data_IF_819551067881
#
_entry.id   IF_819551067881
#
_cell.length_a   1.000
_cell.length_b   1.000
_cell.length_c   1.000
_cell.angle_alpha   90.00
_cell.angle_beta   90.00
_cell.angle_gamma   90.00
#
_symmetry.space_group_name_H-M   'P 1'
#
loop_
_entity.id
_entity.type
_entity.pdbx_description
1 polymer ?
#
# COMPACT_ATOMS: atom_id res chain seq x y z
N UNK A 1 -15.74 3.29 15.40
CA UNK A 1 -14.83 4.20 15.72
C UNK A 1 -13.37 3.70 14.99
N UNK A 2 -13.19 2.26 15.51
CA UNK A 2 -11.97 2.01 14.53
C UNK A 2 -11.58 2.39 13.54
N UNK A 3 -12.42 2.13 12.62
CA UNK A 3 -12.86 2.73 11.10
C UNK A 3 -12.26 3.76 10.80
N UNK A 4 -12.93 4.86 11.79
CA UNK A 4 -12.17 6.11 11.48
C UNK A 4 -10.81 6.83 11.90
N UNK A 5 -10.22 5.43 13.02
CA UNK A 5 -9.18 5.98 13.25
C UNK A 5 -8.08 5.11 12.34
N UNK A 6 -8.50 3.99 11.54
CA UNK A 6 -7.22 3.87 10.33
C UNK A 6 -7.42 4.56 9.31
N UNK A 7 -9.03 5.36 9.20
CA UNK A 7 -8.87 6.36 7.66
C UNK A 7 -7.85 7.66 8.07
N UNK A 8 -7.90 8.25 9.14
CA UNK A 8 -7.20 9.66 9.85
C UNK A 8 -5.63 9.12 9.65
N UNK A 9 -5.19 7.89 10.17
CA UNK A 9 -3.73 7.50 9.81
C UNK A 9 -3.37 7.10 8.92
N UNK A 10 -4.09 6.83 7.79
CA UNK A 10 -4.21 6.76 6.10
C UNK A 10 -3.90 8.09 5.49
N UNK A 11 -4.63 8.68 5.89
CA UNK A 11 -4.67 10.39 5.32
C UNK A 11 -3.23 10.68 5.66
N UNK A 12 -3.11 10.57 6.65
CA UNK A 12 -1.66 10.81 7.81
C UNK A 12 -0.46 10.40 7.08
N UNK A 13 -0.53 9.51 6.68
CA UNK A 13 0.74 8.43 5.88
C UNK A 13 0.74 8.99 4.39
N UNK A 14 -0.66 9.15 3.38
CA UNK A 14 -0.75 9.59 2.17
C UNK A 14 0.10 11.07 2.30
N UNK A 15 -0.39 11.87 2.82
CA UNK A 15 0.08 12.99 2.69
C UNK A 15 1.66 13.20 3.33
N UNK A 16 2.30 12.20 4.19
CA UNK A 16 3.37 11.90 4.74
C UNK A 16 4.33 11.23 3.05
N UNK A 17 4.07 10.52 2.49
CA UNK A 17 4.38 9.75 1.50
C UNK A 17 4.34 11.02 -0.28
N UNK A 18 3.22 11.66 -0.29
CA UNK A 18 3.37 12.47 -1.45
C UNK A 18 4.51 13.18 -0.93
N UNK A 19 4.60 13.86 0.07
CA UNK A 19 5.63 15.13 0.63
C UNK A 19 6.87 14.46 0.10
N UNK A 20 7.40 13.72 1.21
CA UNK A 20 8.35 13.00 1.72
C UNK A 20 9.10 11.61 1.28
N UNK A 21 7.64 11.28 0.11
CA UNK A 21 8.26 9.74 -0.45
C UNK A 21 8.85 8.95 0.64
N UNK A 22 8.35 8.99 2.04
CA UNK A 22 8.76 8.42 3.06
C UNK A 22 7.49 7.88 4.01
N UNK A 23 7.21 6.80 4.61
CA UNK A 23 6.40 6.34 5.44
C UNK A 23 6.51 6.53 6.92
N UNK A 24 6.16 7.33 7.44
CA UNK A 24 6.67 7.63 8.81
C UNK A 24 6.60 6.61 9.63
N UNK A 25 7.91 5.53 10.31
CA UNK A 25 7.87 4.57 11.54
C UNK A 25 6.61 4.46 12.39
N UNK A 26 6.31 5.96 12.82
CA UNK A 26 5.44 6.06 14.29
C UNK A 26 3.67 6.23 13.60
N UNK A 27 3.49 6.02 12.29
CA UNK A 27 2.14 5.86 11.99
C UNK A 27 2.02 4.27 11.45
N UNK A 28 2.42 3.23 11.35
CA UNK A 28 2.39 1.50 11.39
C UNK A 28 2.54 1.13 12.97
N UNK A 29 3.13 1.57 13.85
CA UNK A 29 3.59 1.73 15.08
C UNK A 29 2.28 1.86 15.72
N UNK A 30 1.92 3.29 15.74
CA UNK A 30 0.27 3.58 16.64
C UNK A 30 -0.44 2.83 15.86
N UNK A 31 -1.21 2.21 14.49
CA UNK A 31 -1.76 1.32 14.34
C UNK A 31 -1.49 -0.27 15.29
N UNK A 32 -0.39 -0.40 14.78
CA UNK A 32 -0.52 -1.89 16.14
C UNK A 32 -0.60 -1.68 17.37
N UNK A 33 -0.13 -0.47 17.85
CA UNK A 33 -0.29 -0.51 19.44
C UNK A 33 -1.82 -0.50 19.90
N UNK A 34 -2.62 0.06 18.51
CA UNK A 34 -4.05 0.63 18.96
C UNK A 34 -4.99 -0.54 18.77
N UNK A 35 -4.38 -1.85 18.31
CA UNK A 35 -5.16 -2.88 17.94
C UNK A 35 -5.02 -3.83 19.37
N UNK A 36 -4.52 -4.28 20.19
CA UNK A 36 -4.85 -5.05 21.04
C UNK A 36 -5.43 -4.21 22.59
N UNK A 37 -5.89 -2.84 22.34
CA UNK A 37 -6.76 -1.84 23.19
C UNK A 37 -8.01 -2.29 22.29
N UNK A 38 -8.27 -2.12 21.56
CA UNK A 38 -9.32 -2.43 20.41
C UNK A 38 -10.15 -4.15 20.74
N UNK A 39 -9.19 -5.10 20.51
CA UNK A 39 -9.14 -6.27 21.01
C UNK A 39 -9.70 -6.53 22.41
N UNK A 40 -8.90 -6.10 23.55
CA UNK A 40 -9.77 -6.15 24.99
C UNK A 40 -11.09 -5.20 25.07
N UNK A 41 -11.15 -4.55 24.26
CA UNK A 41 -12.80 -3.68 24.54
C UNK A 41 -13.28 -4.33 23.93
N UNK A 42 -13.72 -5.65 23.17
CA UNK A 42 -14.73 -6.40 22.32
C UNK A 42 -14.96 -7.61 22.93
N UNK A 43 -16.21 -8.19 23.22
CA UNK A 43 -16.58 -9.28 23.72
C UNK A 43 -15.80 -10.51 22.92
N UNK A 44 -15.75 -9.91 21.19
CA UNK A 44 -15.17 -11.40 20.95
C UNK A 44 -13.85 -12.01 20.16
N UNK A 45 -13.15 -11.36 21.40
CA UNK A 45 -11.94 -11.68 21.54
C UNK A 45 -10.91 -12.20 20.33
N UNK A 46 -11.43 -13.77 20.59
CA UNK A 46 -10.66 -15.04 20.09
C UNK A 46 -11.22 -14.81 18.61
N UNK A 47 -12.63 -14.31 18.15
CA UNK A 47 -12.72 -14.23 16.70
C UNK A 47 -12.01 -13.31 16.10
N UNK A 48 -11.76 -12.09 16.85
CA UNK A 48 -11.19 -11.15 16.12
C UNK A 48 -9.62 -11.40 15.95
N UNK A 49 -8.98 -12.31 17.13
CA UNK A 49 -7.51 -12.48 16.70
C UNK A 49 -7.57 -13.78 15.80
N UNK A 50 -8.24 -14.70 15.79
CA UNK A 50 -8.25 -15.62 14.73
C UNK A 50 -8.28 -15.30 13.40
N UNK A 51 -9.13 -14.27 13.15
CA UNK A 51 -9.72 -13.42 11.80
C UNK A 51 -8.19 -12.48 12.10
N UNK A 52 -7.48 -12.27 12.52
CA UNK A 52 -6.38 -11.17 12.15
C UNK A 52 -5.31 -12.04 12.19
N UNK A 53 -5.09 -13.04 12.94
CA UNK A 53 -4.30 -13.98 12.61
C UNK A 53 -4.35 -14.52 10.87
N UNK A 54 -5.28 -15.33 10.67
CA UNK A 54 -5.92 -16.07 9.18
C UNK A 54 -5.54 -14.61 8.06
N UNK A 55 -5.41 -13.31 8.24
CA UNK A 55 -5.71 -12.44 7.51
C UNK A 55 -3.81 -11.79 7.39
N UNK A 56 -2.89 -11.90 8.65
CA UNK A 56 -1.54 -11.83 8.29
C UNK A 56 -0.95 -12.94 7.44
N UNK A 57 -1.28 -14.05 8.11
CA UNK A 57 -1.11 -15.49 6.99
C UNK A 57 -0.88 -15.33 5.72
N UNK A 58 -2.40 -14.99 4.97
CA UNK A 58 -2.26 -14.39 3.93
C UNK A 58 -1.64 -13.50 3.26
N UNK A 59 -1.43 -12.34 3.65
CA UNK A 59 -0.48 -11.01 3.63
C UNK A 59 0.82 -11.74 3.47
N UNK A 60 1.49 -12.07 4.63
CA UNK A 60 2.83 -13.10 4.51
C UNK A 60 2.71 -13.85 3.40
N UNK A 61 1.95 -14.84 2.65
CA UNK A 61 2.25 -15.83 1.46
C UNK A 61 1.79 -14.71 0.32
N UNK A 62 0.76 -13.99 0.17
CA UNK A 62 0.97 -13.16 -1.02
C UNK A 62 2.60 -12.11 -1.24
N UNK A 63 3.14 -11.68 -0.12
CA UNK A 63 4.55 -10.66 -0.27
C UNK A 63 5.81 -11.59 -0.54
N UNK A 64 5.56 -13.17 -0.02
CA UNK A 64 6.41 -14.04 -0.42
C UNK A 64 6.40 -14.43 -1.72
N UNK A 65 5.21 -14.26 -2.25
CA UNK A 65 4.82 -15.10 -3.69
C UNK A 65 4.95 -13.71 -4.46
N UNK A 66 5.02 -12.39 -4.46
CA UNK A 66 5.47 -11.30 -4.92
C UNK A 66 7.16 -11.38 -5.18
N UNK A 67 7.63 -11.59 -3.61
CA UNK A 67 9.43 -11.32 -3.41
C UNK A 67 9.63 -13.32 -4.99
N UNK A 68 9.35 -13.64 -4.55
CA UNK A 68 10.17 -14.76 -5.68
C UNK A 68 9.33 -14.38 -6.98
N UNK A 69 8.50 -14.17 -7.29
CA UNK A 69 8.35 -13.47 -8.62
C UNK A 69 9.01 -12.36 -8.92
N UNK A 70 9.45 -11.42 -8.46
CA UNK A 70 10.04 -9.98 -8.57
C UNK A 70 11.41 -10.54 -8.75
N UNK A 71 11.90 -11.65 -8.37
CA UNK A 71 13.31 -12.22 -8.27
C UNK A 71 13.21 -12.87 -9.57
N UNK A 72 12.56 -13.02 -9.81
CA UNK A 72 12.77 -14.35 -11.24
C UNK A 72 12.83 -13.42 -12.25
N UNK A 73 12.21 -12.37 -12.47
CA UNK A 73 11.88 -11.15 -13.48
C UNK A 73 13.00 -10.67 -13.49
N UNK A 74 13.77 -10.31 -12.34
CA UNK A 74 14.86 -9.37 -12.29
C UNK A 74 14.43 -7.73 -11.52
N UNK A 75 14.91 -7.96 -10.67
CA UNK A 75 15.99 -6.54 -9.92
C UNK A 75 15.18 -5.82 -9.73
N UNK A 76 13.57 -5.67 -9.79
CA UNK A 76 12.97 -4.45 -9.25
C UNK A 76 12.05 -4.68 -7.65
N UNK A 77 12.47 -4.05 -6.29
CA UNK A 77 12.16 -3.84 -5.12
C UNK A 77 10.94 -3.39 -5.39
N UNK A 78 9.57 -4.05 -5.31
CA UNK A 78 8.16 -3.72 -5.99
C UNK A 78 7.66 -3.02 -4.59
N UNK A 79 7.63 -2.95 -3.20
CA UNK A 79 7.64 -2.35 -2.53
C UNK A 79 8.23 -1.62 -1.62
N UNK A 80 8.23 -0.64 -1.18
CA UNK A 80 8.99 0.22 -0.27
C UNK A 80 8.92 -0.16 0.93
N UNK A 81 9.63 -0.50 2.26
CA UNK A 81 9.86 -1.00 3.78
C UNK A 81 8.53 -0.55 4.59
N UNK A 82 7.79 1.09 4.35
CA UNK A 82 7.30 1.62 4.84
C UNK A 82 5.83 1.45 4.26
N UNK A 83 5.55 0.56 2.86
CA UNK A 83 3.74 0.13 2.02
C UNK A 83 3.83 -1.45 3.09
N UNK A 84 4.53 -1.64 3.03
CA UNK A 84 4.74 -3.68 3.72
C UNK A 84 4.34 -3.55 5.51
N UNK A 85 4.73 -2.42 6.32
CA UNK A 85 4.67 -1.98 7.59
C UNK A 85 3.34 -1.85 7.80
N UNK A 86 2.86 -0.79 6.82
CA UNK A 86 1.49 -0.23 6.98
C UNK A 86 0.81 -1.27 6.12
N UNK A 87 0.84 -2.13 5.30
CA UNK A 87 0.07 -3.19 5.13
C UNK A 87 -0.19 -3.75 5.99
N UNK A 88 0.92 -4.73 6.95
CA UNK A 88 0.84 -5.70 8.11
C UNK A 88 -0.21 -5.05 9.17
N UNK A 89 0.44 -3.86 9.67
CA UNK A 89 -0.55 -3.02 10.50
C UNK A 89 -1.84 -2.69 10.35
N UNK A 90 -2.02 -2.99 9.34
CA UNK A 90 -3.90 -2.62 8.85
C UNK A 90 -4.40 -4.24 8.63
N UNK A 91 -3.79 -5.32 8.40
CA UNK A 91 -4.07 -6.32 8.46
C UNK A 91 -5.21 -7.37 9.36
N UNK A 92 -4.51 -6.57 10.50
CA UNK A 92 -4.68 -6.54 12.14
C UNK A 92 -6.27 -6.38 12.41
N UNK A 93 -6.45 -5.39 11.50
CA UNK A 93 -8.52 -5.32 11.85
C UNK A 93 -8.93 -5.39 10.73
N UNK A 94 -8.58 -6.24 9.81
CA UNK A 94 -9.42 -6.90 8.56
C UNK A 94 -9.70 -8.52 9.08
N UNK A 95 -10.44 -8.78 8.33
CA UNK A 95 -11.17 -9.91 7.99
C UNK A 95 -10.61 -10.05 7.12
N UNK A 96 -10.09 -11.76 6.22
CA UNK A 96 -9.75 -12.38 5.19
C UNK A 96 -10.23 -11.59 4.29
N UNK A 97 -10.87 -11.20 3.98
CA UNK A 97 -12.42 -10.88 2.70
C UNK A 97 -11.31 -9.87 2.38
N UNK A 98 -11.73 -8.52 3.59
CA UNK A 98 -11.64 -7.40 3.54
C UNK A 98 -9.95 -6.99 3.18
N UNK A 99 -8.95 -8.31 3.63
CA UNK A 99 -7.87 -7.93 3.03
C UNK A 99 -7.66 -8.05 1.82
N UNK A 100 -8.16 -9.27 1.29
CA UNK A 100 -8.61 -9.44 -0.22
C UNK A 100 -7.91 -8.44 -1.09
N UNK A 101 -10.28 -7.70 -0.37
CA UNK A 101 -10.23 -6.37 -1.52
C UNK A 101 -9.67 -5.48 -1.05
N UNK A 102 -8.90 -4.74 -0.36
CA UNK A 102 -8.12 -4.23 0.34
C UNK A 102 -6.93 -4.28 -0.62
N UNK A 103 -6.12 -5.29 -0.40
CA UNK A 103 -5.11 -5.94 -1.56
C UNK A 103 -5.05 -5.70 -2.69
N UNK A 104 -5.99 -6.13 -3.22
CA UNK A 104 -6.44 -6.33 -4.64
C UNK A 104 -6.71 -4.73 -5.70
N UNK A 105 -7.45 -3.97 -4.85
CA UNK A 105 -7.98 -2.66 -5.22
C UNK A 105 -6.45 -1.86 -5.19
N UNK A 106 -5.64 -1.83 -3.81
CA UNK A 106 -4.98 -1.00 -3.96
C UNK A 106 -3.79 -1.26 -5.13
N UNK A 107 -3.45 -2.49 -5.31
CA UNK A 107 -2.61 -3.31 -6.27
C UNK A 107 -3.13 -2.75 -7.78
N UNK A 108 -4.69 -2.80 -8.12
CA UNK A 108 -5.23 -2.68 -9.11
C UNK A 108 -4.91 -0.74 -9.59
N UNK A 109 -5.61 0.08 -8.45
CA UNK A 109 -5.49 1.31 -8.73
C UNK A 109 -3.78 1.57 -8.99
N UNK A 110 -2.97 0.88 -8.16
CA UNK A 110 -1.45 1.35 -8.52
C UNK A 110 -0.90 1.38 -9.87
N UNK A 111 -1.20 0.04 -10.32
CA UNK A 111 -1.02 -0.60 -11.62
C UNK A 111 -1.68 0.51 -12.68
N UNK A 112 -2.60 1.02 -12.75
CA UNK A 112 -3.80 2.07 -13.65
C UNK A 112 -2.90 3.21 -13.52
N UNK A 113 -2.94 3.54 -12.26
CA UNK A 113 -2.42 4.98 -12.41
C UNK A 113 -0.82 5.23 -12.68
N UNK A 114 -0.14 4.45 -12.76
CA UNK A 114 1.02 3.88 -13.20
C UNK A 114 1.14 3.92 -14.93
N UNK A 115 0.43 3.07 -15.41
CA UNK A 115 0.16 2.96 -16.51
C UNK A 115 -0.36 4.00 -17.62
N UNK A 116 -1.56 5.35 -16.83
CA UNK A 116 -2.24 6.27 -17.23
C UNK A 116 -0.80 7.27 -17.41
N UNK A 117 0.13 7.31 -16.30
CA UNK A 117 0.82 8.58 -15.90
C UNK A 117 2.07 7.72 -16.83
N UNK A 118 2.80 6.57 -17.44
CA UNK A 118 3.41 6.45 -18.41
C UNK A 118 2.81 6.71 -19.73
N UNK A 119 1.59 6.79 -20.34
CA UNK A 119 0.92 6.75 -21.45
C UNK A 119 0.44 8.45 -21.15
N UNK A 120 0.77 9.32 -20.57
CA UNK A 120 0.88 10.73 -20.79
C UNK A 120 1.94 11.66 -20.60
N UNK A 121 3.15 10.61 -20.12
CA UNK A 121 4.07 11.04 -20.46
C UNK A 121 5.04 10.89 -22.03
N UNK A 122 4.42 9.68 -22.65
CA UNK A 122 5.00 9.37 -23.54
C UNK A 122 4.32 10.45 -24.73
N UNK A 123 3.08 10.65 -24.22
CA UNK A 123 2.34 11.95 -25.09
C UNK A 123 3.19 13.38 -24.79
N UNK A 124 3.54 13.59 -24.25
CA UNK A 124 3.72 14.93 -23.44
C UNK A 124 5.43 15.11 -24.16
N UNK A 125 6.00 13.99 -24.11
CA UNK A 125 7.33 13.87 -24.58
C UNK A 125 7.38 13.61 -26.27
N UNK A 126 6.28 13.54 -27.00
CA UNK A 126 6.72 13.71 -28.30
C UNK A 126 6.46 14.95 -28.80
N UNK A 127 6.06 15.97 -27.82
CA UNK A 127 5.84 16.73 -28.17
C UNK A 127 7.18 17.69 -28.52
N UNK A 128 7.64 17.34 -27.08
CA UNK A 128 9.53 18.13 -26.95
C UNK A 128 10.47 18.18 -28.06
N UNK A 129 10.37 16.93 -28.86
CA UNK A 129 11.00 16.16 -29.71
C UNK A 129 12.03 17.14 -30.36
N UNK A 130 11.91 18.63 -30.58
CA UNK A 130 12.89 19.17 -31.26
C UNK A 130 13.67 20.30 -30.80
N UNK A 131 14.15 19.68 -29.13
CA UNK A 131 14.76 20.17 -27.87
C UNK A 131 15.80 19.52 -27.22
N UNK A 132 16.80 18.73 -27.67
CA UNK A 132 17.98 17.96 -26.88
C UNK A 132 18.13 16.62 -26.62
N UNK A 133 18.93 16.12 -27.72
CA UNK A 133 19.55 14.62 -27.39
C UNK A 133 20.99 15.14 -26.72
N UNK A 134 20.42 14.40 -25.12
CA UNK A 134 21.60 14.89 -24.24
C UNK A 134 20.90 15.01 -22.76
N UNK A 135 20.47 13.83 -22.33
CA UNK A 135 20.45 13.40 -21.08
C UNK A 135 20.14 12.26 -20.48
N UNK A 136 20.59 11.58 -20.29
CA UNK A 136 20.76 9.92 -19.45
C UNK A 136 19.37 9.41 -19.42
N UNK A 137 19.60 8.20 -19.91
CA UNK A 137 18.52 7.42 -20.22
C UNK A 137 18.25 6.54 -18.74
N UNK A 138 19.26 6.82 -18.05
CA UNK A 138 19.14 6.74 -16.57
C UNK A 138 18.06 6.90 -15.49
N UNK A 139 17.38 8.18 -16.07
CA UNK A 139 16.40 8.68 -14.67
C UNK A 139 15.19 7.78 -14.72
N UNK A 140 14.74 7.28 -15.64
CA UNK A 140 13.43 6.85 -16.21
C UNK A 140 13.46 5.50 -15.37
N UNK A 141 14.02 5.13 -14.20
CA UNK A 141 13.94 3.66 -13.43
C UNK A 141 13.31 4.00 -11.87
N UNK A 142 13.69 5.32 -11.98
CA UNK A 142 14.30 5.81 -10.42
C UNK A 142 13.01 6.45 -9.53
N UNK A 143 11.43 6.64 -10.97
CA UNK A 143 10.27 7.51 -9.91
C UNK A 143 9.62 6.42 -9.13
N UNK A 144 9.93 6.46 -7.76
CA UNK A 144 9.28 5.68 -6.57
C UNK A 144 8.11 6.88 -6.60
N UNK A 145 7.11 5.75 -7.28
CA UNK A 145 5.52 6.37 -6.65
C UNK A 145 5.16 6.61 -5.49
N UNK A 146 4.38 7.48 -5.11
CA UNK A 146 3.74 7.20 -3.49
C UNK A 146 2.50 6.13 -3.80
N UNK A 147 2.62 5.07 -3.15
CA UNK A 147 1.64 3.83 -3.11
C UNK A 147 1.16 4.02 -1.36
N UNK A 148 1.29 4.89 -0.74
CA UNK A 148 0.21 4.82 0.30
C UNK A 148 -1.42 5.70 0.15
N UNK A 149 -1.53 6.45 -0.90
CA UNK A 149 -2.63 7.13 -1.34
C UNK A 149 -3.23 5.75 -1.61
N UNK A 150 -3.04 4.79 -2.78
CA UNK A 150 -3.73 3.38 -3.15
C UNK A 150 -4.18 2.58 -2.11
N UNK A 151 -2.86 2.41 -1.22
CA UNK A 151 -3.27 1.57 0.28
C UNK A 151 -4.60 2.60 0.88
N UNK A 152 -4.87 3.34 1.10
CA UNK A 152 -5.92 4.25 1.65
C UNK A 152 -7.14 4.11 1.04
N UNK A 153 -7.02 4.29 -0.42
CA UNK A 153 -8.43 3.50 -1.28
C UNK A 153 -8.82 2.54 -0.96
N UNK A 154 -7.82 1.47 -0.85
CA UNK A 154 -7.72 0.00 -0.58
C UNK A 154 -8.32 -0.32 0.34
N UNK A 155 -8.20 0.37 1.71
CA UNK A 155 -8.59 0.28 2.94
C UNK A 155 -10.60 0.79 3.07
N UNK A 156 -10.35 2.09 2.38
CA UNK A 156 -11.61 2.54 2.51
C UNK A 156 -12.58 1.66 1.50
N UNK A 157 -12.27 1.37 0.34
CA UNK A 157 -13.58 0.53 -0.01
C UNK A 157 -13.45 -1.28 0.41
N UNK A 158 -12.11 -1.66 1.13
CA UNK A 158 -12.54 -2.73 1.90
C UNK A 158 -13.54 -2.33 3.01
N UNK A 159 -13.66 -1.59 4.03
CA UNK A 159 -14.43 -1.53 4.59
C UNK A 159 -15.69 -0.78 4.67
N UNK A 160 -16.03 -0.43 3.27
CA UNK A 160 -17.22 0.22 2.70
C UNK A 160 -18.38 -0.98 2.69
N UNK A 161 -17.99 -2.31 1.56
CA UNK A 161 -18.03 -3.57 1.15
C UNK A 161 -18.37 -4.79 2.34
N UNK A 162 -17.83 -3.94 3.43
CA UNK A 162 -18.57 -4.81 4.49
C UNK A 162 -19.83 -4.89 5.31
#
# INVERSE_FOLDING_TARGET
>A
MRELVIFVMYIWASLSDMRNRTIPNRIPILITFLWPIWLVANEKHTELLMNALWSELFVICVLITVGIVTKFIGHMSFLGGGDIKLIFSTCLYLEIKETFVFLFSANFLGVMFSLLFFILRKFLRREDRNKDEITSSSSLLMYTFPFAPFLGFGVALALFLR
#
